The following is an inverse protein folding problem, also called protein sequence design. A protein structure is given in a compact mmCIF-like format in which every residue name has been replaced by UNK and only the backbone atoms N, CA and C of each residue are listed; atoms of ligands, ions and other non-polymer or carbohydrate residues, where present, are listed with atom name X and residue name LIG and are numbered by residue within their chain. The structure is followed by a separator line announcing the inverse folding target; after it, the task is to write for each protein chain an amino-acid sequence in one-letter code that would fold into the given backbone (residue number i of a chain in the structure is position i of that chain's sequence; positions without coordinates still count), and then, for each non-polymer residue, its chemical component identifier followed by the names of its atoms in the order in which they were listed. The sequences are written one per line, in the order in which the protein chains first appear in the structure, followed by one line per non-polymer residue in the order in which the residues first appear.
data_IF_524173262303
#
_entry.id   IF_524173262303
#
_cell.length_a   1.000
_cell.length_b   1.000
_cell.length_c   1.000
_cell.angle_alpha   90.00
_cell.angle_beta   90.00
_cell.angle_gamma   90.00
#
_symmetry.space_group_name_H-M   'P 1'
#
loop_
_entity.id
_entity.type
_entity.pdbx_description
1 polymer ?
#
# COMPACT_ATOMS: atom_id res chain seq x y z
N UNK A 1 5.17 -8.32 -4.58
CA UNK A 1 5.58 -7.11 -3.59
C UNK A 1 3.67 -6.67 -2.85
N UNK A 2 2.90 -6.35 -3.89
CA UNK A 2 1.23 -6.21 -3.41
C UNK A 2 1.01 -7.23 -3.05
N UNK A 3 0.96 -8.72 -3.25
CA UNK A 3 0.53 -9.93 -2.21
C UNK A 3 0.98 -10.33 -0.75
N UNK A 4 2.36 -9.79 -0.50
CA UNK A 4 2.45 -9.88 0.76
C UNK A 4 1.85 -9.00 1.91
N UNK A 5 1.86 -8.13 0.93
CA UNK A 5 0.91 -6.77 2.01
C UNK A 5 -0.33 -6.84 2.31
N UNK A 6 -0.79 -7.81 1.09
CA UNK A 6 -2.50 -7.70 1.08
C UNK A 6 -2.66 -9.06 2.18
N UNK A 7 -1.52 -10.10 2.52
CA UNK A 7 -1.78 -11.38 3.15
C UNK A 7 -1.57 -10.74 5.24
N UNK A 8 -0.33 -9.80 5.25
CA UNK A 8 -0.53 -8.99 6.03
C UNK A 8 -1.61 -8.20 6.76
N UNK A 9 -2.18 -7.38 5.56
CA UNK A 9 -3.31 -6.75 6.18
C UNK A 9 -4.37 -7.71 6.47
N UNK A 10 -4.89 -8.64 6.58
CA UNK A 10 -5.66 -9.53 6.21
C UNK A 10 -5.46 -10.71 7.33
N UNK A 11 -4.42 -10.55 7.65
CA UNK A 11 -3.75 -11.43 9.29
C UNK A 11 -3.50 -10.67 10.25
N UNK A 12 -3.41 -9.09 10.17
CA UNK A 12 -3.76 -8.12 11.25
C UNK A 12 -5.25 -7.88 11.64
N UNK A 13 -6.00 -7.85 10.60
CA UNK A 13 -7.65 -8.10 11.06
C UNK A 13 -8.27 -9.11 11.86
N UNK A 14 -7.57 -9.95 11.23
CA UNK A 14 -8.32 -11.92 11.59
C UNK A 14 -7.45 -11.92 12.99
N UNK A 15 -6.43 -11.58 13.45
CA UNK A 15 -5.49 -11.55 14.41
C UNK A 15 -5.15 -12.77 14.50
N UNK A 16 -4.40 -13.37 13.34
CA UNK A 16 -3.42 -14.34 12.98
C UNK A 16 -2.00 -13.87 13.00
N UNK A 17 -1.42 -15.09 13.67
CA UNK A 17 0.51 -14.68 13.23
C UNK A 17 0.73 -16.16 11.98
N UNK A 18 0.19 -16.84 11.74
CA UNK A 18 0.61 -17.31 10.47
C UNK A 18 -0.05 -17.19 9.53
N UNK A 19 0.13 -17.49 8.08
CA UNK A 19 -0.30 -17.15 6.88
C UNK A 19 0.42 -17.93 5.93
N UNK A 20 -0.43 -18.27 4.79
CA UNK A 20 0.41 -18.90 3.58
C UNK A 20 0.21 -18.44 2.17
N UNK A 21 1.42 -17.79 1.38
CA UNK A 21 1.42 -17.28 0.19
C UNK A 21 1.44 -18.47 -1.17
N UNK A 22 0.14 -19.07 -1.74
CA UNK A 22 0.30 -20.39 -2.56
C UNK A 22 0.20 -20.01 -3.81
N UNK A 23 1.15 -20.52 -4.19
CA UNK A 23 1.43 -20.42 -6.08
C UNK A 23 1.21 -21.72 -6.69
N UNK A 24 0.28 -21.52 -8.08
CA UNK A 24 0.37 -22.67 -8.66
C UNK A 24 0.58 -22.40 -9.98
N UNK A 25 1.64 -23.29 -10.51
CA UNK A 25 1.86 -23.19 -11.86
C UNK A 25 0.85 -23.57 -12.74
N UNK A 26 0.82 -22.88 -13.51
CA UNK A 26 -0.29 -22.96 -14.65
C UNK A 26 -0.17 -24.17 -15.86
N UNK A 27 1.24 -24.72 -16.04
CA UNK A 27 1.55 -25.54 -17.07
C UNK A 27 2.01 -27.25 -16.18
N UNK A 28 2.27 -26.86 -14.94
CA UNK A 28 2.62 -28.29 -14.35
C UNK A 28 1.40 -28.50 -13.13
N UNK A 29 0.88 -27.45 -12.99
CA UNK A 29 -0.14 -27.70 -11.48
C UNK A 29 0.78 -28.04 -10.33
N UNK A 30 2.01 -27.65 -9.92
CA UNK A 30 2.74 -27.57 -8.80
C UNK A 30 2.24 -26.60 -8.13
N UNK A 31 2.77 -27.13 -6.36
CA UNK A 31 2.01 -25.75 -5.28
C UNK A 31 3.17 -25.41 -5.07
N UNK A 32 3.83 -24.09 -5.20
CA UNK A 32 4.84 -23.57 -3.98
C UNK A 32 4.17 -23.28 -3.07
N UNK A 33 4.33 -23.51 -1.76
CA UNK A 33 3.74 -22.50 -0.52
C UNK A 33 5.23 -22.00 0.17
N UNK A 34 4.83 -20.68 0.44
CA UNK A 34 5.44 -19.55 1.44
C UNK A 34 5.12 -19.43 2.41
N UNK A 35 5.19 -19.84 3.76
CA UNK A 35 4.78 -19.68 4.72
C UNK A 35 5.34 -18.07 5.28
N UNK A 36 4.27 -17.47 5.84
CA UNK A 36 4.32 -15.99 6.43
C UNK A 36 4.06 -15.67 7.77
N UNK A 37 5.50 -15.65 8.41
CA UNK A 37 4.96 -15.13 9.96
C UNK A 37 4.63 -13.92 10.49
N UNK A 38 4.06 -13.24 11.12
CA UNK A 38 3.93 -12.12 11.47
C UNK A 38 5.02 -11.98 12.82
N UNK A 39 5.71 -10.64 12.42
CA UNK A 39 7.06 -10.20 13.18
C UNK A 39 6.68 -8.77 13.26
N UNK A 40 7.37 -8.40 14.48
CA UNK A 40 6.74 -6.68 15.13
C UNK A 40 7.59 -5.75 13.58
N UNK A 41 8.10 -6.21 12.66
CA UNK A 41 8.53 -5.54 11.58
C UNK A 41 6.99 -5.10 10.81
N UNK A 42 6.90 -6.27 10.53
CA UNK A 42 5.49 -6.84 9.61
C UNK A 42 3.68 -5.97 10.23
N UNK A 43 3.72 -6.13 11.49
CA UNK A 43 3.01 -5.47 12.91
C UNK A 43 3.17 -3.53 12.38
N UNK A 44 4.11 -3.15 12.37
CA UNK A 44 4.65 -1.74 12.45
C UNK A 44 3.94 -1.07 11.01
N UNK A 45 4.42 -2.24 10.42
CA UNK A 45 3.96 -1.65 8.68
C UNK A 45 2.85 -1.30 8.55
N UNK A 46 2.23 -2.53 9.08
CA UNK A 46 0.29 -2.62 8.90
C UNK A 46 -0.24 -1.50 9.89
N UNK A 47 0.21 -1.35 11.06
CA UNK A 47 -0.37 -0.59 11.34
C UNK A 47 -0.28 0.75 11.13
N UNK A 48 0.70 1.08 10.53
CA UNK A 48 1.30 2.47 9.52
C UNK A 48 0.58 2.55 8.36
N UNK A 49 0.04 1.71 7.44
CA UNK A 49 -0.15 1.52 6.44
C UNK A 49 -1.97 1.85 6.86
N UNK A 50 -2.44 1.08 7.69
CA UNK A 50 -3.96 1.42 8.75
C UNK A 50 -4.07 3.16 8.64
N UNK A 51 -3.29 3.57 9.54
CA UNK A 51 -3.22 5.00 9.53
C UNK A 51 -2.95 5.83 8.49
N UNK A 52 -2.56 5.53 7.46
CA UNK A 52 -2.21 6.30 6.78
C UNK A 52 -3.52 6.07 5.57
N UNK A 53 -4.58 4.81 5.78
CA UNK A 53 -6.22 4.67 4.55
C UNK A 53 -6.77 5.50 5.72
N UNK A 54 -6.82 5.20 6.94
CA UNK A 54 -7.57 6.39 7.78
C UNK A 54 -7.52 8.08 7.66
N UNK A 55 -6.30 8.30 7.72
CA UNK A 55 -5.92 9.72 6.98
C UNK A 55 -6.99 9.81 5.90
N UNK A 56 -6.55 9.38 4.58
CA UNK A 56 -7.06 9.37 3.13
C UNK A 56 -8.64 9.57 3.44
N UNK A 57 -8.80 8.51 3.69
CA UNK A 57 -10.49 8.06 4.04
C UNK A 57 -10.93 9.48 4.89
N UNK A 58 -10.18 9.87 5.98
CA UNK A 58 -10.72 10.94 6.46
C UNK A 58 -11.31 12.38 5.78
N UNK A 59 -9.63 12.76 5.05
CA UNK A 59 -9.43 14.18 3.86
C UNK A 59 -10.59 13.79 3.08
N UNK A 60 -11.21 12.29 2.18
CA UNK A 60 -12.08 12.30 1.79
C UNK A 60 -13.46 12.68 1.81
N UNK A 61 -13.85 11.99 3.42
CA UNK A 61 -14.87 12.68 3.81
C UNK A 61 -15.19 14.25 4.39
N UNK A 62 -14.08 14.87 4.10
CA UNK A 62 -14.16 16.14 4.49
C UNK A 62 -14.22 16.77 3.04
N UNK A 63 -14.37 16.43 1.92
CA UNK A 63 -13.60 17.07 0.71
C UNK A 63 -12.49 18.11 1.27
N UNK A 64 -11.30 17.43 1.37
CA UNK A 64 -10.30 18.20 1.78
C UNK A 64 -9.44 17.59 0.13
N UNK A 65 -8.75 18.53 -0.72
CA UNK A 65 -8.45 17.73 -1.66
C UNK A 65 -6.74 17.66 -0.92
N UNK A 66 -6.32 16.62 -1.05
CA UNK A 66 -4.57 16.43 -0.83
C UNK A 66 -3.08 17.52 -1.43
N UNK A 67 -2.11 17.80 -1.16
CA UNK A 67 -1.13 18.37 -1.67
C UNK A 67 -1.03 17.77 -3.02
N UNK A 68 -0.38 17.88 -4.02
CA UNK A 68 0.48 17.38 -5.20
C UNK A 68 2.22 16.60 -4.38
N UNK A 69 1.85 15.53 -3.97
CA UNK A 69 3.50 14.63 -3.56
C UNK A 69 4.72 14.83 -3.81
N UNK A 70 4.23 14.81 -5.55
CA UNK A 70 4.94 15.05 -6.45
C UNK A 70 5.66 15.89 -7.35
N UNK A 71 6.74 16.39 -7.74
CA UNK A 71 6.88 16.68 -8.76
C UNK A 71 6.19 16.87 -10.45
N UNK A 72 5.91 17.49 -10.88
CA UNK A 72 5.28 17.06 -12.46
C UNK A 72 6.05 16.46 -13.26
N UNK A 73 7.51 16.79 -12.65
CA UNK A 73 8.99 15.54 -14.07
C UNK A 73 9.26 14.36 -13.18
N UNK A 74 8.22 14.33 -12.12
CA UNK A 74 8.57 12.90 -11.60
C UNK A 74 8.23 11.38 -12.22
N UNK A 75 8.53 10.75 -12.14
CA UNK A 75 8.77 9.17 -13.06
C UNK A 75 7.26 9.02 -12.79
N UNK A 76 6.90 8.59 -11.30
CA UNK A 76 5.57 8.76 -10.43
C UNK A 76 4.68 9.47 -11.48
N UNK A 77 4.65 10.38 -11.46
CA UNK A 77 3.64 11.67 -12.15
C UNK A 77 3.63 11.49 -13.64
N UNK A 78 4.59 11.32 -14.43
CA UNK A 78 4.41 10.95 -16.00
C UNK A 78 3.59 9.87 -16.09
N UNK A 79 3.42 8.46 -15.22
CA UNK A 79 2.68 7.33 -15.75
C UNK A 79 1.78 7.39 -15.39
N UNK A 80 1.14 8.23 -14.52
CA UNK A 80 -0.02 8.45 -13.02
C UNK A 80 -1.55 8.48 -14.38
N UNK A 81 -2.35 7.46 -14.54
CA UNK A 81 -3.73 7.48 -15.32
C UNK A 81 -4.53 8.40 -14.90
N UNK A 82 -3.99 9.16 -13.72
CA UNK A 82 -5.02 10.47 -13.04
C UNK A 82 -3.81 11.69 -13.24
N UNK A 83 -3.12 11.99 -14.19
CA UNK A 83 -1.77 12.65 -14.23
C UNK A 83 -3.29 14.17 -14.51
N UNK A 84 -3.89 13.87 -15.31
CA UNK A 84 -4.54 15.70 -16.09
C UNK A 84 -5.62 16.09 -15.39
N UNK A 85 -5.94 15.20 -14.81
CA UNK A 85 -7.09 15.46 -13.64
C UNK A 85 -6.37 15.91 -12.37
N UNK A 86 -5.16 15.36 -12.27
CA UNK A 86 -3.80 15.57 -10.94
C UNK A 86 -3.22 18.11 -11.36
N UNK A 87 -3.50 18.11 -12.51
CA UNK A 87 -2.90 19.29 -13.46
C UNK A 87 -3.97 20.52 -13.37
N UNK A 88 -5.50 19.64 -13.34
CA UNK A 88 -7.05 20.57 -13.47
C UNK A 88 -6.87 21.01 -12.22
N UNK A 89 -7.11 20.06 -11.19
CA UNK A 89 -7.78 20.19 -10.20
C UNK A 89 -6.58 21.64 -9.06
N UNK A 90 -7.40 21.92 -8.24
CA UNK A 90 -6.94 23.66 -7.65
C UNK A 90 -6.10 23.25 -6.36
N UNK A 91 -5.37 24.21 -5.97
CA UNK A 91 -4.10 23.71 -4.93
C UNK A 91 -4.48 22.91 -3.89
N UNK A 92 -3.92 21.84 -2.74
CA UNK A 92 -4.47 20.92 -2.32
C UNK A 92 -4.05 21.98 -0.73
N UNK A 93 -5.21 21.21 0.11
CA UNK A 93 -5.35 21.77 1.80
C UNK A 93 -4.14 21.31 2.29
N UNK A 94 -4.33 19.89 2.55
CA UNK A 94 -3.99 19.21 3.17
C UNK A 94 -2.49 18.37 3.02
N UNK A 95 -1.49 17.98 3.26
CA UNK A 95 -0.45 17.54 3.19
C UNK A 95 -0.41 15.95 3.93
N UNK A 96 -0.67 15.17 3.14
CA UNK A 96 -0.62 13.55 2.91
C UNK A 96 0.66 13.18 2.59
N UNK A 97 1.23 12.59 3.05
CA UNK A 97 2.67 11.89 2.50
C UNK A 97 2.18 10.73 1.76
N UNK A 98 3.04 10.25 0.56
CA UNK A 98 2.91 8.89 -0.50
C UNK A 98 2.95 7.57 0.68
N UNK A 99 2.17 6.87 0.95
CA UNK A 99 1.97 5.52 1.69
C UNK A 99 3.55 5.00 1.49
N UNK A 100 4.27 4.79 2.82
CA UNK A 100 5.58 3.86 2.83
C UNK A 100 5.00 2.43 2.19
N UNK A 101 5.59 1.72 1.43
CA UNK A 101 5.49 0.75 0.99
C UNK A 101 5.76 -0.19 2.19
N UNK A 102 6.20 -1.67 2.31
CA UNK A 102 6.62 -2.37 3.05
C UNK A 102 8.10 -2.79 1.89
N UNK A 103 9.36 -2.46 2.69
CA UNK A 103 10.31 -2.51 2.44
C UNK A 103 11.12 -3.46 2.78
N UNK A 104 12.05 -3.85 1.95
CA UNK A 104 12.84 -5.45 1.86
C UNK A 104 14.29 -5.00 2.79
N UNK A 105 13.75 -4.67 3.77
CA UNK A 105 15.36 -4.58 5.10
C UNK A 105 15.63 -5.77 5.06
N UNK A 106 16.45 -6.39 3.73
CA UNK A 106 17.75 -7.02 3.33
C UNK A 106 17.22 -8.66 3.57
N UNK A 107 17.56 -9.16 2.20
CA UNK A 107 17.43 -10.84 1.66
C UNK A 107 18.76 -11.47 1.87
#
# INVERSE_FOLDING_TARGET
MGHLMQLLMYMRIWKIDKGVMIYENKNTHELLTLPVVMNDHFRRWVDQAFDWMREVYASWKKQELPQKPYRANSKICKVCPIQKACAEAETGVIKIKPLELLENEEL
#
